data_IF_750363621784
#
_entry.id   IF_750363621784
#
_cell.length_a   1.000
_cell.length_b   1.000
_cell.length_c   1.000
_cell.angle_alpha   90.00
_cell.angle_beta   90.00
_cell.angle_gamma   90.00
#
_symmetry.space_group_name_H-M   'P 1'
#
loop_
_entity.id
_entity.type
_entity.pdbx_description
1 polymer ?
#
# COMPACT_ATOMS: atom_id res chain seq x y z
N UNK A 1 44.59 -7.13 -0.45
CA UNK A 1 43.74 -6.79 0.70
C UNK A 1 42.41 -5.55 0.34
N UNK A 2 42.41 -5.20 -0.53
CA UNK A 2 41.45 -3.42 -0.69
C UNK A 2 40.18 -3.99 -1.40
N UNK A 3 40.46 -5.01 -2.23
CA UNK A 3 38.40 -5.67 -2.56
C UNK A 3 37.84 -6.03 -1.60
N UNK A 4 37.88 -6.12 -0.25
CA UNK A 4 37.28 -6.55 0.80
C UNK A 4 36.58 -5.49 1.23
N UNK A 5 37.58 -4.04 1.41
CA UNK A 5 37.11 -3.11 2.19
C UNK A 5 35.60 -2.12 1.47
N UNK A 6 35.06 -2.80 0.23
CA UNK A 6 34.06 -2.16 -0.50
C UNK A 6 32.94 -2.93 -0.45
N UNK A 7 32.50 -4.17 0.14
CA UNK A 7 31.48 -5.39 0.36
C UNK A 7 30.81 -4.25 1.02
N UNK A 8 30.60 -3.57 2.28
CA UNK A 8 29.42 -2.36 2.72
C UNK A 8 28.94 -1.79 1.64
N UNK A 9 29.36 -1.59 0.45
CA UNK A 9 29.03 -0.35 -0.33
C UNK A 9 28.39 -0.86 -1.63
N UNK A 10 28.40 -2.50 -1.42
CA UNK A 10 27.17 -2.89 -2.26
C UNK A 10 25.84 -3.08 -2.28
N UNK A 11 24.70 -2.38 -3.21
CA UNK A 11 23.73 -2.19 -3.01
C UNK A 11 23.58 -3.59 -3.99
N UNK A 12 22.41 -4.11 -3.34
CA UNK A 12 21.37 -5.61 -4.41
C UNK A 12 19.95 -4.36 -4.54
N UNK A 13 19.78 -4.21 -5.74
CA UNK A 13 18.65 -4.24 -6.33
C UNK A 13 18.11 -5.32 -6.80
N UNK A 14 17.50 -5.42 -6.31
CA UNK A 14 16.00 -6.24 -6.05
C UNK A 14 14.89 -6.39 -7.08
N UNK A 15 14.80 -5.39 -7.83
CA UNK A 15 13.66 -4.81 -8.08
C UNK A 15 13.61 -5.44 -9.56
N UNK A 16 12.50 -5.76 -10.07
CA UNK A 16 12.13 -5.95 -11.25
C UNK A 16 13.09 -5.65 -12.30
N UNK A 17 13.11 -4.14 -12.09
CA UNK A 17 13.23 -3.34 -13.61
C UNK A 17 14.81 -3.15 -13.49
N UNK A 18 15.92 -3.95 -12.01
CA UNK A 18 17.06 -3.89 -12.17
C UNK A 18 17.90 -5.03 -13.48
N UNK A 19 16.93 -5.53 -13.72
CA UNK A 19 17.54 -7.09 -15.03
C UNK A 19 17.61 -6.10 -15.86
N UNK A 20 16.64 -4.87 -16.63
CA UNK A 20 16.89 -3.77 -17.95
C UNK A 20 17.68 -2.64 -17.39
N UNK A 21 18.61 -2.25 -18.82
CA UNK A 21 19.76 -1.68 -18.45
C UNK A 21 18.46 -0.14 -18.92
N UNK A 22 18.78 0.71 -18.15
CA UNK A 22 17.99 2.52 -17.82
C UNK A 22 17.98 2.65 -19.73
N UNK A 23 18.90 2.68 -20.23
CA UNK A 23 18.68 2.68 -21.69
C UNK A 23 18.08 1.92 -22.68
N UNK A 24 17.31 0.77 -22.03
CA UNK A 24 16.24 -0.55 -22.65
C UNK A 24 15.35 0.03 -23.17
N UNK A 25 14.96 0.33 -24.90
CA UNK A 25 13.88 0.88 -24.85
C UNK A 25 12.30 0.14 -24.70
N UNK A 26 12.39 -0.96 -24.05
CA UNK A 26 11.44 -1.49 -23.48
C UNK A 26 11.18 -0.77 -21.75
N UNK A 27 12.26 -0.83 -21.15
CA UNK A 27 12.19 -0.28 -19.78
C UNK A 27 11.57 1.25 -20.07
N UNK A 28 12.37 1.92 -21.50
CA UNK A 28 11.93 3.54 -21.31
C UNK A 28 10.14 3.76 -21.22
N UNK A 29 9.92 2.40 -22.22
CA UNK A 29 8.31 2.53 -22.99
C UNK A 29 7.53 1.70 -21.42
N UNK A 30 7.84 1.28 -20.47
CA UNK A 30 7.30 0.61 -19.59
C UNK A 30 7.15 1.59 -18.27
N UNK A 31 8.19 2.51 -18.12
CA UNK A 31 8.37 3.90 -17.19
C UNK A 31 7.12 4.88 -17.63
N UNK A 32 6.99 4.74 -19.04
CA UNK A 32 6.36 6.13 -19.41
C UNK A 32 5.07 5.60 -18.92
N UNK A 33 5.01 3.90 -19.81
CA UNK A 33 3.11 3.88 -18.97
C UNK A 33 3.14 3.79 -17.91
N UNK A 34 4.15 3.54 -16.51
CA UNK A 34 4.10 3.43 -15.60
C UNK A 34 3.61 5.22 -15.01
N UNK A 35 4.53 6.01 -15.52
CA UNK A 35 4.08 7.35 -15.04
C UNK A 35 2.62 7.84 -15.84
N UNK A 36 2.18 7.23 -16.59
CA UNK A 36 0.95 7.65 -17.32
C UNK A 36 -0.33 6.97 -16.30
N UNK A 37 0.15 6.05 -15.93
CA UNK A 37 -1.12 5.04 -15.61
C UNK A 37 -1.04 5.12 -13.82
N UNK A 38 0.18 5.35 -13.70
CA UNK A 38 0.48 5.17 -12.03
C UNK A 38 1.04 3.45 -12.05
N UNK A 39 1.34 3.32 -10.60
CA UNK A 39 1.81 1.89 -10.47
C UNK A 39 1.05 1.56 -9.55
N UNK A 40 0.58 -0.45 -9.97
CA UNK A 40 -0.11 -0.66 -9.02
C UNK A 40 0.43 -1.47 -7.91
N UNK A 41 1.28 -0.94 -6.93
CA UNK A 41 2.31 -1.16 -5.80
C UNK A 41 1.03 -0.99 -4.61
N UNK A 42 0.53 -2.37 -4.08
CA UNK A 42 0.09 -2.31 -3.39
C UNK A 42 0.96 -2.71 -2.12
N UNK A 43 0.55 -2.41 -0.83
CA UNK A 43 1.49 -3.50 0.30
C UNK A 43 0.25 -3.77 0.77
N UNK A 44 0.28 -5.32 1.31
CA UNK A 44 -1.30 -5.93 1.69
C UNK A 44 -0.41 -6.43 3.34
N UNK A 45 -1.32 -5.72 4.59
CA UNK A 45 -1.04 -6.15 5.63
C UNK A 45 -1.90 -7.49 6.17
N UNK A 46 -1.46 -8.31 6.80
CA UNK A 46 -2.46 -9.31 7.19
C UNK A 46 -2.36 -9.27 8.26
N UNK A 47 -3.67 -8.75 9.63
CA UNK A 47 -3.64 -8.91 10.53
C UNK A 47 -4.20 -9.99 11.11
N UNK A 48 -3.73 -10.57 12.32
CA UNK A 48 -4.28 -12.18 12.80
C UNK A 48 -4.92 -11.70 13.83
N UNK A 49 -6.22 -12.31 14.27
CA UNK A 49 -6.66 -12.65 15.60
C UNK A 49 -7.23 -14.28 16.17
N UNK A 50 -7.94 -14.30 17.04
CA UNK A 50 -8.60 -15.24 17.63
C UNK A 50 -9.99 -14.99 16.62
N UNK A 51 -10.69 -14.01 16.87
CA UNK A 51 -11.73 -13.54 15.98
C UNK A 51 -11.86 -12.46 15.66
N UNK A 52 -12.29 -12.14 14.22
CA UNK A 52 -12.11 -10.50 13.92
C UNK A 52 -13.15 -9.83 14.03
N UNK A 53 -14.91 -11.02 14.28
CA UNK A 53 -15.92 -10.40 15.28
C UNK A 53 -15.59 -9.92 16.47
N UNK A 54 -14.99 -9.25 17.08
CA UNK A 54 -14.41 -8.74 18.84
C UNK A 54 -14.64 -7.33 19.14
N UNK A 55 -15.30 -6.98 19.48
CA UNK A 55 -15.30 -5.46 20.27
C UNK A 55 -13.88 -4.68 20.28
N UNK A 56 -13.19 -5.39 21.08
CA UNK A 56 -11.51 -5.00 21.61
C UNK A 56 -10.81 -4.88 20.07
N UNK A 57 -11.22 -5.87 19.17
CA UNK A 57 -10.23 -6.46 18.08
C UNK A 57 -10.97 -5.05 16.73
N UNK A 58 -11.84 -4.81 16.79
CA UNK A 58 -13.18 -3.98 15.71
C UNK A 58 -11.88 -2.64 16.05
N UNK A 59 -11.89 -1.93 17.70
CA UNK A 59 -11.41 -0.65 18.21
C UNK A 59 -9.81 -0.79 17.94
N UNK A 60 -9.12 -1.78 17.97
CA UNK A 60 -7.76 -2.18 18.05
C UNK A 60 -7.39 -1.91 16.45
N UNK A 61 -8.02 -2.77 15.39
CA UNK A 61 -7.99 -2.24 14.31
C UNK A 61 -8.54 -0.95 13.41
N UNK A 62 -9.29 -0.28 13.93
CA UNK A 62 -9.55 1.09 14.15
C UNK A 62 -8.42 2.03 14.39
N UNK A 63 -7.77 2.09 15.58
CA UNK A 63 -6.88 2.59 16.03
C UNK A 63 -5.61 2.73 14.86
N UNK A 64 -5.28 1.17 14.70
CA UNK A 64 -4.11 0.81 14.05
C UNK A 64 -4.45 1.43 12.24
N UNK A 65 -5.88 1.31 11.54
CA UNK A 65 -6.01 1.94 10.16
C UNK A 65 -5.94 3.47 10.53
N UNK A 66 -6.55 4.20 11.15
CA UNK A 66 -6.29 5.38 11.34
C UNK A 66 -4.57 5.94 11.94
N UNK A 67 -3.93 5.53 12.88
CA UNK A 67 -2.70 5.56 12.58
C UNK A 67 -1.65 5.24 11.07
N UNK A 68 -2.13 4.31 10.31
CA UNK A 68 -1.71 4.16 9.26
C UNK A 68 -1.46 5.49 8.41
N UNK A 69 -2.87 5.75 8.11
CA UNK A 69 -3.54 7.31 7.73
C UNK A 69 -2.66 8.53 7.43
N UNK A 70 -2.45 8.67 9.01
CA UNK A 70 -1.72 9.62 9.79
C UNK A 70 -0.10 9.88 9.59
N UNK A 71 0.07 8.89 9.86
CA UNK A 71 1.88 8.34 10.18
C UNK A 71 2.54 7.83 8.47
N UNK A 72 1.78 7.43 7.90
CA UNK A 72 2.26 6.84 6.81
C UNK A 72 2.62 7.97 6.27
N UNK A 73 4.12 8.25 5.85
CA UNK A 73 4.45 9.11 4.27
C UNK A 73 3.90 8.54 2.79
N UNK A 74 3.81 9.67 1.73
CA UNK A 74 3.38 8.94 0.66
C UNK A 74 2.08 8.00 0.41
N UNK A 75 1.54 8.04 0.96
CA UNK A 75 0.07 7.03 0.94
C UNK A 75 -0.90 7.52 0.30
N UNK A 76 -1.89 6.99 -0.74
CA UNK A 76 -2.97 7.16 -1.42
C UNK A 76 -3.83 6.96 -0.84
N UNK A 77 -4.29 6.19 -0.05
CA UNK A 77 -5.27 5.67 0.75
C UNK A 77 -5.28 4.07 1.36
N UNK A 78 -6.14 3.58 2.66
CA UNK A 78 -5.70 2.76 3.42
C UNK A 78 -6.87 2.09 3.36
N UNK A 79 -7.38 0.81 3.03
CA UNK A 79 -8.42 0.27 2.64
C UNK A 79 -8.33 -0.73 3.98
N UNK A 80 -9.92 -1.19 4.58
CA UNK A 80 -9.97 -2.13 5.88
C UNK A 80 -11.09 -2.72 5.77
N UNK A 81 -11.33 -3.57 6.85
CA UNK A 81 -12.51 -3.67 6.98
C UNK A 81 -13.47 -2.06 7.44
N UNK A 82 -12.47 -1.41 8.43
CA UNK A 82 -13.33 -0.60 9.07
C UNK A 82 -14.06 0.88 8.01
N UNK A 83 -13.03 1.20 6.78
CA UNK A 83 -13.42 1.76 6.09
C UNK A 83 -14.01 1.24 4.59
N UNK A 84 -14.11 -0.01 4.47
CA UNK A 84 -15.18 -1.04 3.32
C UNK A 84 -16.58 -0.56 3.40
N UNK A 85 -16.69 -0.88 2.24
CA UNK A 85 -18.12 -0.07 1.71
C UNK A 85 -19.26 -1.27 0.93
N UNK A 86 -20.01 -1.49 1.79
CA UNK A 86 -21.26 -2.10 0.79
C UNK A 86 -22.27 -2.45 -0.06
N UNK A 87 -21.76 -2.89 -1.07
CA UNK A 87 -22.58 -2.27 -2.33
C UNK A 87 -23.49 -3.73 -2.99
N UNK A 88 -24.86 -3.33 -2.62
CA UNK A 88 -26.08 -4.13 -3.16
C UNK A 88 -26.63 -3.09 -3.89
N UNK A 89 -27.73 -3.76 -4.82
CA UNK A 89 -28.90 -3.49 -5.35
C UNK A 89 -29.98 -3.61 -5.15
N UNK A 90 -30.89 -2.49 -5.34
CA UNK A 90 -32.37 -2.97 -4.54
C UNK A 90 -33.24 -1.91 -5.64
N UNK A 91 -34.16 -2.96 -5.93
CA UNK A 91 -35.26 -2.46 -7.32
C UNK A 91 -34.31 -1.52 -8.68
N UNK A 92 -33.24 -2.48 -8.81
CA UNK A 92 -32.67 -1.80 -9.66
C UNK A 92 -31.88 -0.45 -9.78
N UNK A 93 -31.56 -0.31 -8.67
CA UNK A 93 -30.88 0.76 -7.92
C UNK A 93 -29.53 0.22 -7.40
N UNK A 94 -28.26 0.96 -7.34
CA UNK A 94 -26.88 0.44 -7.28
C UNK A 94 -27.02 1.40 -5.62
N UNK A 95 -26.83 0.74 -4.54
CA UNK A 95 -26.70 1.67 -3.29
C UNK A 95 -25.24 1.00 -2.58
N UNK A 96 -24.98 1.87 -2.06
CA UNK A 96 -22.96 2.16 -1.76
C UNK A 96 -22.91 2.61 -0.56
N UNK A 97 -22.69 2.22 0.74
CA UNK A 97 -22.96 2.84 2.26
C UNK A 97 -21.19 1.88 2.47
N UNK A 98 -20.93 2.64 3.79
CA UNK A 98 -20.30 2.08 4.90
C UNK A 98 -20.94 0.90 5.31
N UNK A 99 -19.48 0.36 5.40
CA UNK A 99 -20.02 -1.21 6.07
C UNK A 99 -20.50 -1.14 7.32
N UNK A 100 -19.39 -0.32 8.10
CA UNK A 100 -18.98 -0.06 9.62
C UNK A 100 -19.53 1.61 9.39
N UNK A 101 -20.64 2.12 9.71
CA UNK A 101 -20.77 3.66 9.63
C UNK A 101 -20.31 4.11 11.14
N UNK A 102 -21.00 3.37 12.21
CA UNK A 102 -20.25 3.40 13.58
C UNK A 102 -19.56 2.32 14.41
N UNK A 103 -18.71 2.42 14.91
CA UNK A 103 -17.77 0.68 15.36
C UNK A 103 -18.96 0.19 16.25
N UNK A 104 -19.65 -1.39 16.18
CA UNK A 104 -20.47 -1.58 17.42
C UNK A 104 -19.40 -1.71 18.85
N UNK A 105 -20.89 -1.30 19.48
CA UNK A 105 -20.48 -1.10 20.85
C UNK A 105 -21.12 -2.51 21.57
N UNK A 106 -22.08 -3.30 21.42
CA UNK A 106 -23.15 -4.09 22.00
C UNK A 106 -22.45 -5.62 21.25
N UNK A 107 -22.76 -6.97 21.60
CA UNK A 107 -22.68 -8.07 21.33
C UNK A 107 -23.71 -8.34 19.93
N UNK A 108 -24.97 -7.28 20.32
CA UNK A 108 -25.80 -7.35 19.44
C UNK A 108 -25.74 -7.00 17.77
N UNK A 109 -25.12 -5.68 18.17
CA UNK A 109 -24.67 -4.72 16.87
C UNK A 109 -23.50 -5.67 16.26
N UNK A 110 -22.69 -6.13 16.86
CA UNK A 110 -21.72 -7.01 16.62
C UNK A 110 -22.15 -7.82 15.65
N UNK A 111 -22.96 -9.03 15.90
CA UNK A 111 -23.95 -10.37 15.46
C UNK A 111 -24.80 -9.82 13.88
N UNK A 112 -25.11 -8.44 13.99
CA UNK A 112 -25.84 -7.57 13.09
C UNK A 112 -24.45 -6.82 12.17
N UNK A 113 -23.55 -6.64 12.41
CA UNK A 113 -22.04 -6.30 11.38
C UNK A 113 -22.14 -7.40 11.32
N UNK A 114 -21.20 -8.91 11.90
CA UNK A 114 -21.51 -10.08 11.17
C UNK A 114 -22.34 -10.89 10.21
N UNK A 115 -23.68 -10.76 10.07
CA UNK A 115 -24.20 -10.90 9.23
C UNK A 115 -24.51 -10.54 8.17
N UNK A 116 -24.30 -9.03 7.79
CA UNK A 116 -24.16 -7.93 6.76
C UNK A 116 -23.00 -8.76 6.28
N UNK A 117 -22.07 -8.80 6.85
CA UNK A 117 -20.74 -8.99 6.32
C UNK A 117 -20.98 -10.08 5.57
N UNK A 118 -20.85 -11.55 6.22
CA UNK A 118 -20.97 -12.45 5.84
C UNK A 118 -22.05 -12.86 4.53
N UNK A 119 -23.04 -12.30 4.60
CA UNK A 119 -24.07 -12.43 3.33
C UNK A 119 -23.56 -11.77 2.10
N UNK A 120 -22.38 -10.72 2.15
CA UNK A 120 -22.00 -10.63 1.15
C UNK A 120 -20.09 -11.39 0.42
N UNK A 121 -20.74 -12.66 -0.13
CA UNK A 121 -19.08 -13.48 -0.62
C UNK A 121 -18.25 -12.49 -1.02
N UNK A 122 -18.67 -11.48 -1.39
CA UNK A 122 -17.44 -10.43 -2.10
C UNK A 122 -16.22 -9.99 -0.98
N UNK A 123 -16.62 -10.33 0.49
CA UNK A 123 -16.15 -9.76 1.15
C UNK A 123 -15.57 -11.00 1.80
N UNK A 124 -15.49 -12.37 1.48
CA UNK A 124 -15.16 -13.60 1.84
C UNK A 124 -13.32 -13.76 1.29
N UNK A 125 -12.45 -13.88 1.68
CA UNK A 125 -11.24 -13.92 1.58
C UNK A 125 -10.38 -12.48 0.90
N UNK A 126 -11.32 -11.53 0.64
CA UNK A 126 -10.76 -10.04 0.26
C UNK A 126 -10.10 -9.38 2.18
N UNK A 127 -11.19 -9.41 2.63
CA UNK A 127 -11.50 -8.73 4.03
C UNK A 127 -10.91 -9.41 5.13
N UNK A 128 -11.81 -10.90 4.95
CA UNK A 128 -11.43 -11.58 5.95
C UNK A 128 -11.64 -13.02 5.69
N UNK A 129 -10.76 -14.00 6.77
CA UNK A 129 -10.65 -15.13 6.39
C UNK A 129 -11.94 -15.66 6.10
N UNK A 130 -11.85 -17.21 5.70
CA UNK A 130 -13.26 -18.20 5.98
C UNK A 130 -13.35 -18.72 7.98
N UNK A 131 -12.61 -19.25 8.21
CA UNK A 131 -12.60 -18.89 9.86
C UNK A 131 -12.67 -18.14 10.65
N UNK A 132 -12.61 -16.47 10.28
CA UNK A 132 -12.78 -14.95 10.85
C UNK A 132 -11.91 -15.20 11.99
N UNK A 133 -10.37 -15.41 11.46
CA UNK A 133 -9.09 -15.36 12.59
C UNK A 133 -8.29 -14.19 11.45
N UNK A 134 -8.52 -14.15 10.45
CA UNK A 134 -7.57 -12.92 9.83
C UNK A 134 -8.12 -11.97 8.60
N UNK A 135 -7.85 -10.69 8.99
CA UNK A 135 -8.27 -9.49 8.11
C UNK A 135 -7.24 -9.28 7.74
N UNK A 136 -7.29 -8.21 6.41
CA UNK A 136 -6.54 -7.94 5.33
C UNK A 136 -6.38 -6.03 5.69
N UNK A 137 -5.34 -5.47 5.80
CA UNK A 137 -5.23 -3.96 5.08
C UNK A 137 -4.29 -3.36 4.08
N UNK A 138 -5.02 -2.82 3.19
CA UNK A 138 -4.20 -2.35 1.85
C UNK A 138 -3.81 -0.91 1.94
N UNK A 139 -2.79 -0.72 1.82
CA UNK A 139 -2.43 0.19 1.76
C UNK A 139 -1.63 0.71 0.02
N UNK A 140 -2.39 1.64 -0.63
CA UNK A 140 -1.78 1.91 -1.73
C UNK A 140 -0.78 2.89 -1.46
N UNK A 141 0.35 3.39 -2.42
CA UNK A 141 0.66 4.05 -2.46
C UNK A 141 0.80 5.56 -3.38
N UNK A 142 1.51 6.36 -3.03
CA UNK A 142 1.07 7.45 -4.41
C UNK A 142 2.28 7.43 -5.53
N UNK A 143 1.46 7.26 -6.74
CA UNK A 143 2.56 7.31 -7.78
C UNK A 143 3.48 8.69 -7.64
N UNK A 144 4.77 8.28 -8.01
CA UNK A 144 5.60 9.44 -8.28
C UNK A 144 6.55 9.23 -9.14
N UNK A 145 5.98 10.39 -10.48
CA UNK A 145 6.45 10.45 -11.75
C UNK A 145 7.97 10.45 -11.68
N UNK A 146 9.30 10.61 -12.23
CA UNK A 146 10.34 10.82 -12.10
C UNK A 146 10.54 11.98 -11.87
N UNK A 147 9.56 13.00 -12.10
CA UNK A 147 9.94 14.55 -11.58
C UNK A 147 9.36 15.02 -10.34
N UNK A 148 8.33 13.85 -10.23
CA UNK A 148 8.06 13.81 -8.19
C UNK A 148 9.35 13.40 -7.81
N UNK A 149 9.95 12.90 -8.40
CA UNK A 149 10.82 12.32 -7.21
C UNK A 149 11.91 12.91 -7.19
N UNK A 150 12.24 14.03 -7.90
CA UNK A 150 13.05 14.88 -7.93
C UNK A 150 12.60 16.02 -7.11
N UNK A 151 11.32 16.45 -7.26
CA UNK A 151 10.76 17.48 -6.25
C UNK A 151 10.74 16.94 -4.55
N UNK A 152 10.10 15.61 -4.36
CA UNK A 152 10.60 15.31 -3.13
C UNK A 152 12.04 15.02 -2.38
N UNK A 153 12.90 14.74 -3.26
CA UNK A 153 14.27 14.72 -2.96
C UNK A 153 14.84 16.07 -2.63
N UNK A 154 14.12 17.17 -3.33
CA UNK A 154 14.69 18.44 -2.69
C UNK A 154 14.13 19.09 -1.47
N UNK A 155 12.53 18.52 -0.99
CA UNK A 155 11.85 18.87 0.22
C UNK A 155 12.50 18.09 1.22
N UNK A 156 13.22 16.44 1.29
CA UNK A 156 13.51 16.09 1.94
C UNK A 156 15.41 16.77 1.89
N UNK A 157 15.83 17.43 2.88
CA UNK A 157 16.43 18.14 2.77
C UNK A 157 18.08 17.54 3.53
N UNK A 158 18.36 16.26 2.49
CA UNK A 158 19.37 15.68 1.72
C UNK A 158 20.51 16.44 2.56
N UNK A 159 20.64 17.19 2.78
CA UNK A 159 21.70 18.23 2.82
C UNK A 159 23.13 17.72 3.60
N UNK A 160 23.46 16.47 2.72
CA UNK A 160 24.94 15.91 3.16
C UNK A 160 25.40 14.96 1.78
N UNK A 161 26.12 16.58 0.94
CA UNK A 161 26.80 16.11 0.06
C UNK A 161 26.94 14.28 -0.62
N UNK A 162 26.04 14.17 -1.62
CA UNK A 162 26.29 13.31 -3.14
C UNK A 162 25.89 14.41 -4.30
N UNK A 163 27.69 14.64 -4.54
CA UNK A 163 27.91 16.01 -5.77
C UNK A 163 27.57 14.59 -6.21
N UNK A 164 26.63 14.62 -7.01
CA UNK A 164 26.52 13.78 -8.56
C UNK A 164 27.06 14.46 -9.68
N UNK A 165 28.02 15.13 -9.73
CA UNK A 165 28.72 16.03 -10.88
C UNK A 165 29.88 15.39 -11.05
N UNK A 166 30.28 14.47 -10.81
CA UNK A 166 31.40 13.60 -11.46
C UNK A 166 31.05 13.82 -12.67
N UNK A 167 31.39 14.20 -13.72
CA UNK A 167 31.14 14.19 -15.42
C UNK A 167 32.17 12.98 -15.05
N UNK A 168 32.00 12.15 -15.94
CA UNK A 168 33.24 10.98 -16.41
C UNK A 168 32.72 11.14 -17.81
N UNK A 169 34.28 11.73 -17.91
CA UNK A 169 34.87 12.67 -19.47
C UNK A 169 35.20 10.75 -19.56
N UNK A 170 34.53 10.27 -20.86
CA UNK A 170 35.36 9.22 -21.86
C UNK A 170 35.67 9.80 -23.07
N UNK A 171 36.48 10.57 -22.88
CA UNK A 171 37.43 10.77 -24.25
C UNK A 171 38.79 10.35 -23.87
N UNK A 172 39.38 9.48 -24.03
CA UNK A 172 40.23 8.90 -24.53
C UNK A 172 40.94 7.63 -25.29
N UNK A 173 41.15 7.60 -26.74
CA UNK A 173 41.47 6.14 -27.44
C UNK A 173 40.86 5.09 -27.73
#
# INVERSE_FOLDING_TARGET
>A
AALGSQLPTLKMDTSTEGFLHESDPMRIEYDLFRDQFGRDEQLIVAVKTNNIFDLEFLERLDRFHKALERELPHIESVDSLINARNTYGVEGELIVEPLIDVLPKTQEELDDLKNTITNNSFFKNLLYSEDFTMTTVTIDTKTYSGESLKNVASELDFNDELDFNDELDFNDE
#
